data_IF_206485418375
#
_entry.id   IF_206485418375
#
_cell.length_a   1.000
_cell.length_b   1.000
_cell.length_c   1.000
_cell.angle_alpha   90.00
_cell.angle_beta   90.00
_cell.angle_gamma   90.00
#
_symmetry.space_group_name_H-M   'P 1'
#
loop_
_entity.id
_entity.type
_entity.pdbx_description
1 polymer ?
#
# COMPACT_ATOMS: atom_id res chain seq x y z
N UNK A 1 -24.22 40.62 5.47
CA UNK A 1 -23.99 40.03 6.40
C UNK A 1 -23.47 38.74 5.73
N UNK A 2 -22.32 37.84 5.65
CA UNK A 2 -22.07 36.83 4.93
C UNK A 2 -22.41 35.52 5.32
N UNK A 3 -23.08 34.28 4.88
CA UNK A 3 -22.90 32.82 5.74
C UNK A 3 -21.34 32.87 5.70
N UNK A 4 -20.71 32.46 7.08
CA UNK A 4 -19.37 32.00 7.07
C UNK A 4 -19.53 30.56 6.40
N UNK A 5 -18.57 30.16 5.38
CA UNK A 5 -19.23 28.86 4.65
C UNK A 5 -17.80 28.22 5.30
N UNK A 6 -17.93 28.09 6.38
CA UNK A 6 -16.84 26.85 7.11
C UNK A 6 -17.02 25.44 5.96
N UNK A 7 -16.24 25.63 5.01
CA UNK A 7 -15.60 24.37 4.44
C UNK A 7 -15.38 23.02 5.68
N UNK A 8 -15.89 22.29 5.29
CA UNK A 8 -15.12 20.79 6.18
C UNK A 8 -13.66 21.04 5.84
N UNK A 9 -12.77 21.17 6.60
CA UNK A 9 -11.76 20.83 5.70
C UNK A 9 -11.44 19.42 5.11
N UNK A 10 -10.96 19.43 4.05
CA UNK A 10 -11.64 17.76 3.33
C UNK A 10 -10.79 16.80 3.56
N UNK A 11 -11.80 15.82 4.50
CA UNK A 11 -11.24 14.46 5.49
C UNK A 11 -9.84 14.24 3.84
N UNK A 12 -8.80 14.01 3.82
CA UNK A 12 -8.12 13.51 2.90
C UNK A 12 -8.71 12.26 2.64
N UNK A 13 -9.41 12.29 1.48
CA UNK A 13 -10.23 11.11 1.01
C UNK A 13 -9.26 9.81 0.85
N UNK A 14 -9.66 8.93 1.54
CA UNK A 14 -8.91 7.77 1.68
C UNK A 14 -8.17 7.49 0.63
N UNK A 15 -6.53 7.28 0.99
CA UNK A 15 -5.75 7.06 -0.01
C UNK A 15 -5.88 6.00 -0.53
N UNK A 16 -6.50 5.27 0.03
CA UNK A 16 -7.26 3.15 -0.50
C UNK A 16 -7.27 3.18 -1.86
N UNK A 17 -7.15 4.44 -3.18
CA UNK A 17 -7.55 4.48 -4.49
C UNK A 17 -6.85 4.97 -4.81
N UNK A 18 -4.95 4.38 -4.67
CA UNK A 18 -4.15 4.87 -5.84
C UNK A 18 -4.22 3.77 -6.47
N UNK A 19 -4.59 4.30 -7.83
CA UNK A 19 -4.86 4.11 -9.05
C UNK A 19 -4.20 2.75 -9.41
N UNK A 20 -4.03 1.99 -9.13
CA UNK A 20 -2.78 1.10 -9.42
C UNK A 20 -3.02 0.96 -10.95
N UNK A 21 -2.03 1.31 -12.02
CA UNK A 21 -2.01 1.19 -13.31
C UNK A 21 -2.03 0.01 -13.94
N UNK A 22 -2.81 -0.38 -14.87
CA UNK A 22 -3.42 -1.44 -15.15
C UNK A 22 -2.55 -1.48 -16.34
N UNK A 23 -1.61 -2.18 -16.18
CA UNK A 23 0.13 -2.31 -17.03
C UNK A 23 1.22 -3.10 -16.25
N UNK A 24 2.22 -3.19 -17.23
CA UNK A 24 3.44 -3.64 -16.54
C UNK A 24 3.89 -3.14 -15.47
N UNK A 25 4.06 -3.24 -14.13
CA UNK A 25 4.38 -2.24 -13.06
C UNK A 25 6.48 -2.27 -13.11
N UNK A 26 6.50 -1.52 -13.07
CA UNK A 26 7.85 -1.24 -13.38
C UNK A 26 8.60 -1.91 -11.27
N UNK A 27 9.26 -1.93 -11.13
CA UNK A 27 10.21 -2.80 -10.33
C UNK A 27 9.82 -1.62 -8.83
N UNK A 28 10.71 -0.24 -9.26
CA UNK A 28 10.51 0.75 -8.31
C UNK A 28 8.77 0.96 -8.01
N UNK A 29 7.75 0.49 -9.02
CA UNK A 29 6.53 0.91 -8.31
C UNK A 29 5.68 -0.32 -7.78
N UNK A 30 6.24 -1.57 -7.46
CA UNK A 30 5.89 -2.30 -7.10
C UNK A 30 6.35 -2.42 -5.64
N UNK A 31 7.72 -2.06 -5.62
CA UNK A 31 8.04 -1.70 -4.01
C UNK A 31 7.29 -0.06 -3.78
N UNK A 32 7.70 0.64 -3.99
CA UNK A 32 6.07 1.88 -3.53
C UNK A 32 5.01 1.25 -3.04
N UNK A 33 4.32 0.12 -4.40
CA UNK A 33 3.20 -0.70 -3.74
C UNK A 33 3.24 -1.34 -2.22
N UNK A 34 4.38 -2.26 -2.57
CA UNK A 34 5.01 -3.05 -1.15
C UNK A 34 4.92 -2.57 0.30
N UNK A 35 5.51 -0.98 0.11
CA UNK A 35 5.86 -0.38 1.31
C UNK A 35 4.50 -0.36 1.66
N UNK A 36 3.71 0.65 0.69
CA UNK A 36 2.34 1.08 1.21
C UNK A 36 1.52 -0.02 2.03
N UNK A 37 1.29 -1.38 1.44
CA UNK A 37 0.67 -2.50 1.91
C UNK A 37 1.22 -2.75 3.12
N UNK A 38 2.69 -2.87 3.42
CA UNK A 38 2.97 -3.23 4.66
C UNK A 38 2.78 -2.02 5.80
N UNK A 39 2.32 -1.00 5.36
CA UNK A 39 1.71 0.26 6.45
C UNK A 39 0.15 -0.09 6.29
N UNK A 40 -0.53 -0.44 5.83
CA UNK A 40 -1.68 -1.10 5.71
C UNK A 40 -2.31 -1.56 6.70
N UNK A 41 -1.35 -3.22 6.47
CA UNK A 41 -1.18 -4.24 7.02
C UNK A 41 -1.23 -4.30 8.80
N UNK A 42 -0.11 -3.15 8.56
CA UNK A 42 0.46 -3.26 10.12
C UNK A 42 -0.86 -2.46 10.88
N UNK A 43 -1.77 -1.28 10.25
CA UNK A 43 -3.11 -0.95 10.90
C UNK A 43 -3.88 -1.50 10.52
N UNK A 44 -4.23 -2.24 9.81
CA UNK A 44 -5.75 -3.41 10.34
C UNK A 44 -5.33 -4.34 11.05
N UNK A 45 -6.43 -5.33 11.81
CA UNK A 45 -6.29 -6.12 12.62
C UNK A 45 -5.99 -7.22 12.07
N UNK A 46 -5.56 -7.99 12.82
CA UNK A 46 -5.41 -9.68 12.49
C UNK A 46 -6.08 -10.15 11.38
N UNK A 47 -5.90 -10.63 10.21
CA UNK A 47 -7.21 -11.46 9.62
C UNK A 47 -7.63 -10.72 8.71
N UNK A 48 -8.05 -9.33 8.69
CA UNK A 48 -8.50 -8.41 7.76
C UNK A 48 -7.70 -7.77 6.46
N UNK A 49 -6.69 -7.82 6.37
CA UNK A 49 -5.84 -7.40 5.74
C UNK A 49 -6.35 -8.74 4.04
N UNK A 50 -6.55 -9.60 4.41
CA UNK A 50 -6.70 -10.60 3.29
C UNK A 50 -8.52 -10.14 2.74
N UNK A 51 -9.35 -9.82 2.69
CA UNK A 51 -10.48 -9.15 2.77
C UNK A 51 -10.56 -7.54 2.18
N UNK A 52 -9.49 -6.92 2.79
CA UNK A 52 -9.09 -5.49 2.15
C UNK A 52 -8.67 -5.47 1.05
N UNK A 53 -7.70 -6.66 0.29
CA UNK A 53 -7.23 -6.17 -1.00
C UNK A 53 -8.54 -6.76 -1.85
N UNK A 54 -8.65 -7.75 -1.64
CA UNK A 54 -10.16 -8.02 -2.11
C UNK A 54 -11.66 -6.76 -2.68
N UNK A 55 -11.25 -5.94 -1.31
CA UNK A 55 -11.92 -4.83 -1.75
C UNK A 55 -11.99 -3.80 -3.01
N UNK A 56 -10.01 -3.33 -3.07
CA UNK A 56 -9.25 -2.42 -3.57
C UNK A 56 -9.19 -3.07 -5.31
N UNK A 57 -9.99 -2.06 -6.34
CA UNK A 57 -10.00 -2.30 -7.41
C UNK A 57 -8.59 -2.00 -8.41
N UNK A 58 -8.18 -3.14 -9.11
CA UNK A 58 -6.97 -3.19 -9.57
C UNK A 58 -5.83 -3.69 -9.11
N UNK A 59 -6.09 -4.14 -7.66
CA UNK A 59 -4.96 -5.01 -6.90
C UNK A 59 -5.05 -6.13 -6.86
N UNK A 60 -4.88 -7.50 -7.27
CA UNK A 60 -5.23 -8.72 -7.25
C UNK A 60 -4.05 -9.42 -5.96
N UNK A 61 -4.68 -10.23 -5.80
CA UNK A 61 -3.89 -10.41 -4.11
C UNK A 61 -2.51 -11.17 -4.53
N UNK A 62 -2.54 -11.91 -5.47
CA UNK A 62 -1.14 -12.02 -5.60
C UNK A 62 -0.16 -11.10 -6.68
N UNK A 63 -0.09 -10.27 -7.02
CA UNK A 63 0.43 -9.06 -6.70
C UNK A 63 0.72 -8.28 -5.85
N UNK A 64 -0.49 -8.03 -4.79
CA UNK A 64 0.05 -7.45 -3.58
C UNK A 64 0.76 -8.04 -2.99
N UNK A 65 0.92 -9.53 -2.66
CA UNK A 65 2.03 -10.74 -1.93
C UNK A 65 3.26 -10.44 -2.84
N UNK A 66 3.08 -10.17 -4.26
CA UNK A 66 4.70 -10.06 -4.88
C UNK A 66 5.06 -8.47 -4.99
N UNK A 67 4.91 -7.44 -4.55
CA UNK A 67 4.85 -6.19 -3.99
C UNK A 67 5.47 -6.24 -2.22
N UNK A 68 4.32 -6.95 -1.56
CA UNK A 68 5.27 -6.61 -0.30
C UNK A 68 6.18 -7.38 -0.44
N UNK A 69 6.60 -9.15 -1.03
CA UNK A 69 8.08 -9.77 -0.54
C UNK A 69 9.03 -8.67 -1.42
N UNK A 70 8.88 -7.99 -2.25
CA UNK A 70 10.29 -7.57 -2.91
C UNK A 70 10.27 -6.27 -1.99
N UNK A 71 9.24 -5.64 -1.31
CA UNK A 71 9.48 -4.49 -0.33
C UNK A 71 9.95 -4.82 0.61
N UNK A 72 9.58 -6.21 1.57
CA UNK A 72 10.20 -6.69 2.40
C UNK A 72 11.84 -7.13 2.28
N UNK A 73 12.33 -6.64 1.19
CA UNK A 73 13.53 -7.78 0.89
C UNK A 73 13.08 -9.07 0.84
N UNK A 74 13.24 -9.86 -0.37
CA UNK A 74 13.19 -11.16 -0.36
C UNK A 74 14.85 -12.14 0.06
N UNK A 75 14.62 -11.74 1.47
CA UNK A 75 15.59 -12.61 2.23
C UNK A 75 16.81 -12.37 1.76
N UNK A 76 17.26 -11.03 1.53
CA UNK A 76 18.68 -10.80 0.90
C UNK A 76 19.56 -9.98 1.32
N UNK A 77 19.10 -9.24 1.76
CA UNK A 77 20.00 -7.75 2.27
C UNK A 77 19.75 -7.85 4.05
N UNK A 78 19.05 -8.84 5.01
CA UNK A 78 19.79 -9.16 6.27
C UNK A 78 20.81 -9.66 6.55
N UNK A 79 21.08 -10.88 5.22
CA UNK A 79 22.11 -10.85 5.61
C UNK A 79 23.77 -10.89 5.51
N UNK A 80 23.51 -9.20 4.85
CA UNK A 80 24.72 -8.52 4.95
C UNK A 80 25.42 -7.40 5.51
N UNK A 81 24.12 -7.09 6.46
CA UNK A 81 24.48 -6.07 7.18
C UNK A 81 24.67 -6.64 8.76
N UNK A 82 24.92 -8.77 8.91
CA UNK A 82 25.19 -9.17 9.89
C UNK A 82 26.72 -9.64 9.67
N UNK A 83 27.38 -9.47 8.74
CA UNK A 83 28.46 -9.95 8.30
C UNK A 83 29.71 -8.69 7.89
N UNK A 84 29.17 -7.60 8.08
CA UNK A 84 30.41 -6.31 8.52
C UNK A 84 30.92 -5.58 9.67
#
# INVERSE_FOLDING_TARGET
MSPSNVVPLAEPAPADTRAIPRGHLFVDQKLAVGRWLLKVKARLPHGHFGPWIETQKGLCRSLALQCMRLATGGRQDARQELAA
#
